data_IF_038794174495
#
_entry.id   IF_038794174495
#
_cell.length_a   1.000
_cell.length_b   1.000
_cell.length_c   1.000
_cell.angle_alpha   90.00
_cell.angle_beta   90.00
_cell.angle_gamma   90.00
#
_symmetry.space_group_name_H-M   'P 1'
#
loop_
_entity.id
_entity.type
_entity.pdbx_description
1 polymer ?
#
# COMPACT_ATOMS: atom_id res chain seq x y z
N UNK A 1 43.35 16.35 -17.42
CA UNK A 1 43.78 15.37 -17.91
C UNK A 1 43.67 14.40 -16.51
N UNK A 2 42.74 14.03 -15.81
CA UNK A 2 42.64 13.12 -14.42
C UNK A 2 43.64 12.09 -14.69
N UNK A 3 44.75 11.76 -14.56
CA UNK A 3 45.14 10.27 -14.31
C UNK A 3 45.37 9.42 -13.17
N UNK A 4 44.14 8.77 -13.37
CA UNK A 4 44.59 7.70 -12.12
C UNK A 4 45.07 6.78 -12.19
N UNK A 5 46.36 6.94 -11.51
CA UNK A 5 46.91 5.22 -11.82
C UNK A 5 47.22 4.59 -9.93
N UNK A 6 46.79 3.57 -10.08
CA UNK A 6 47.35 2.60 -8.97
C UNK A 6 47.57 0.85 -9.53
N UNK A 7 47.87 0.57 -8.52
CA UNK A 7 48.93 -0.90 -9.10
C UNK A 7 47.71 -2.06 -8.59
N UNK A 8 48.24 -3.01 -9.53
CA UNK A 8 47.13 -4.07 -10.07
C UNK A 8 46.68 -5.50 -8.41
N UNK A 9 45.65 -5.44 -8.37
CA UNK A 9 45.07 -6.33 -7.32
C UNK A 9 44.24 -7.82 -8.18
N UNK A 10 44.32 -8.89 -7.43
CA UNK A 10 43.67 -10.63 -8.29
C UNK A 10 42.42 -10.63 -8.78
N UNK A 11 41.89 -9.68 -9.48
CA UNK A 11 40.45 -9.96 -10.12
C UNK A 11 40.21 -9.57 -11.14
N UNK A 12 39.19 -10.43 -12.40
CA UNK A 12 39.24 -9.90 -13.58
C UNK A 12 38.75 -8.84 -13.82
N UNK A 13 39.17 -8.08 -14.95
CA UNK A 13 38.24 -6.81 -15.00
C UNK A 13 36.66 -7.17 -15.98
N UNK A 14 35.30 -6.31 -15.71
CA UNK A 14 34.44 -6.27 -16.04
C UNK A 14 33.59 -4.97 -16.93
N UNK A 15 33.91 -5.76 -18.59
CA UNK A 15 33.59 -4.85 -19.25
C UNK A 15 32.10 -4.29 -19.39
N UNK A 16 31.61 -4.72 -19.00
CA UNK A 16 30.11 -4.22 -18.97
C UNK A 16 29.92 -2.38 -17.73
N UNK A 17 31.06 -2.47 -17.18
CA UNK A 17 31.00 -1.07 -16.13
C UNK A 17 31.60 -0.21 -16.92
N UNK A 18 32.87 -0.71 -17.52
CA UNK A 18 33.55 0.45 -18.21
C UNK A 18 32.85 1.09 -19.39
N UNK A 19 31.99 0.60 -20.20
CA UNK A 19 30.62 0.79 -21.03
C UNK A 19 30.04 1.65 -20.66
N UNK A 20 29.60 1.39 -19.27
CA UNK A 20 28.42 2.18 -18.50
C UNK A 20 28.89 3.48 -17.98
N UNK A 21 30.31 3.61 -17.38
CA UNK A 21 30.80 4.79 -17.51
C UNK A 21 30.89 5.80 -18.60
N UNK A 22 31.74 5.26 -19.60
CA UNK A 22 31.62 5.67 -20.90
C UNK A 22 30.37 6.48 -21.37
N UNK A 23 29.58 5.85 -21.06
CA UNK A 23 27.56 6.39 -21.74
C UNK A 23 27.23 7.31 -20.69
N UNK A 24 27.72 7.42 -19.53
CA UNK A 24 27.66 8.17 -18.60
C UNK A 24 27.91 9.70 -18.39
N UNK A 25 29.74 9.81 -19.66
CA UNK A 25 30.29 11.25 -19.52
C UNK A 25 29.76 11.87 -20.98
N UNK A 26 29.72 10.79 -21.72
CA UNK A 26 29.18 10.83 -23.56
C UNK A 26 27.73 11.70 -23.31
N UNK A 27 26.83 11.10 -22.70
CA UNK A 27 25.89 11.75 -22.33
C UNK A 27 24.96 13.33 -21.69
N UNK A 28 26.34 13.46 -21.38
CA UNK A 28 26.01 15.24 -20.44
C UNK A 28 27.17 15.97 -20.97
N UNK A 29 27.27 15.81 -21.92
CA UNK A 29 28.64 16.78 -22.74
C UNK A 29 29.63 17.61 -22.13
N UNK A 30 30.31 16.87 -21.47
CA UNK A 30 31.21 17.67 -20.81
C UNK A 30 32.05 17.76 -21.42
N UNK A 31 32.96 18.62 -22.04
CA UNK A 31 34.07 18.59 -23.15
C UNK A 31 35.36 18.37 -21.88
N UNK A 32 35.41 16.65 -21.80
CA UNK A 32 36.71 15.79 -21.15
C UNK A 32 37.17 16.02 -22.63
N UNK A 33 38.02 16.31 -22.98
CA UNK A 33 39.49 16.67 -24.09
C UNK A 33 39.94 14.71 -24.75
N UNK A 34 39.99 13.94 -23.14
CA UNK A 34 40.27 12.90 -23.68
C UNK A 34 40.24 12.23 -22.05
N UNK A 35 39.56 10.76 -22.05
CA UNK A 35 39.17 10.13 -20.58
C UNK A 35 40.01 9.18 -20.60
N UNK A 36 41.00 8.54 -20.04
CA UNK A 36 42.00 7.04 -20.31
C UNK A 36 41.54 6.91 -18.41
N UNK A 37 40.79 5.81 -18.43
CA UNK A 37 40.37 4.17 -17.57
C UNK A 37 41.47 3.06 -17.53
N UNK A 38 42.51 3.38 -16.57
CA UNK A 38 43.42 2.09 -16.38
C UNK A 38 43.13 1.69 -15.13
N UNK A 39 42.86 0.50 -14.55
CA UNK A 39 42.51 0.06 -13.28
C UNK A 39 42.92 -1.24 -13.05
N UNK A 40 43.63 -1.93 -12.19
CA UNK A 40 43.96 -2.59 -11.76
C UNK A 40 43.44 -2.61 -10.13
N UNK A 41 42.99 -3.26 -9.05
CA UNK A 41 42.53 -3.53 -7.53
C UNK A 41 41.48 -3.33 -7.17
N UNK A 42 41.76 -3.77 -5.66
CA UNK A 42 39.98 -3.80 -4.90
C UNK A 42 39.39 -2.24 -4.36
N UNK A 43 40.33 -1.35 -4.52
CA UNK A 43 40.33 -0.10 -4.16
C UNK A 43 38.66 0.85 -4.92
N UNK A 44 38.85 0.55 -6.55
CA UNK A 44 37.70 0.86 -6.89
C UNK A 44 36.41 -0.54 -6.62
N UNK A 45 36.63 -1.55 -5.80
CA UNK A 45 35.35 -2.07 -5.41
C UNK A 45 34.93 -1.68 -4.15
N UNK A 46 35.86 -1.01 -3.49
CA UNK A 46 35.54 -0.51 -1.79
C UNK A 46 34.66 1.05 -2.42
N UNK A 47 35.38 1.39 -2.99
CA UNK A 47 34.74 3.24 -3.46
C UNK A 47 33.26 2.33 -4.02
N UNK A 48 33.26 1.49 -4.83
CA UNK A 48 31.89 1.29 -6.05
C UNK A 48 30.88 0.58 -4.37
N UNK A 49 31.35 0.17 -3.63
CA UNK A 49 30.74 -1.13 -2.73
C UNK A 49 29.81 0.52 -2.11
N UNK A 50 30.67 1.33 -1.07
CA UNK A 50 30.52 2.88 -0.83
C UNK A 50 29.76 3.29 -1.62
N UNK A 51 29.66 3.53 -2.84
CA UNK A 51 29.04 4.26 -3.60
C UNK A 51 27.52 3.59 -3.45
N UNK A 52 27.41 2.11 -4.07
CA UNK A 52 26.37 1.51 -3.68
C UNK A 52 25.54 1.61 -2.36
N UNK A 53 26.25 1.28 -1.10
CA UNK A 53 25.95 1.54 -0.02
C UNK A 53 25.06 2.67 0.51
N UNK A 54 25.84 4.03 -0.10
CA UNK A 54 25.40 5.46 -0.26
C UNK A 54 23.96 5.42 -1.25
N UNK A 55 23.92 4.92 -2.32
CA UNK A 55 22.75 4.92 -3.04
C UNK A 55 21.56 3.92 -2.69
N UNK A 56 21.58 3.13 -1.88
CA UNK A 56 20.92 2.46 -1.00
C UNK A 56 20.16 3.24 0.71
N UNK A 57 21.40 3.38 1.18
CA UNK A 57 20.87 4.81 1.63
C UNK A 57 19.89 5.93 1.82
N UNK A 58 20.54 6.31 0.42
CA UNK A 58 19.47 7.84 -0.13
C UNK A 58 18.48 7.28 -0.48
N UNK A 59 17.94 5.70 -1.14
CA UNK A 59 16.80 5.82 -2.18
C UNK A 59 16.06 4.98 -0.56
N UNK A 60 16.07 4.53 0.57
CA UNK A 60 16.17 4.27 1.89
C UNK A 60 15.18 5.71 2.36
N UNK A 61 16.20 6.31 2.41
CA UNK A 61 15.91 8.10 2.93
C UNK A 61 14.63 8.95 1.77
N UNK A 62 14.35 8.57 0.44
CA UNK A 62 13.48 9.13 -0.19
C UNK A 62 12.11 7.91 0.15
N UNK A 63 12.17 6.71 -0.19
CA UNK A 63 11.50 6.11 0.83
C UNK A 63 10.58 6.39 1.93
N UNK A 64 11.07 7.22 2.87
CA UNK A 64 10.93 7.21 4.05
C UNK A 64 10.10 8.96 3.83
N UNK A 65 11.28 9.31 3.26
CA UNK A 65 10.22 11.05 2.87
C UNK A 65 8.85 10.99 2.49
N UNK A 66 9.05 10.42 1.47
CA UNK A 66 7.54 9.94 0.33
C UNK A 66 6.99 9.63 1.10
N UNK A 67 6.89 8.43 2.27
CA UNK A 67 6.26 7.74 3.16
C UNK A 67 4.82 8.98 4.39
N UNK A 68 6.68 9.67 4.88
CA UNK A 68 6.51 11.28 5.34
C UNK A 68 5.35 11.60 5.21
N UNK A 69 5.91 11.97 3.75
CA UNK A 69 4.49 13.37 3.17
C UNK A 69 3.08 12.71 3.04
N UNK A 70 3.38 11.32 2.51
CA UNK A 70 1.45 10.83 2.29
C UNK A 70 0.95 10.96 3.90
N UNK A 71 1.85 10.58 4.65
CA UNK A 71 1.29 10.76 6.04
C UNK A 71 0.62 11.90 6.19
N UNK A 72 1.57 12.89 6.11
CA UNK A 72 1.33 14.38 6.26
C UNK A 72 -0.07 14.84 5.32
N UNK A 73 0.11 14.48 4.03
CA UNK A 73 -0.93 14.92 3.49
C UNK A 73 -2.30 14.54 4.20
N UNK A 74 -2.56 12.87 4.58
CA UNK A 74 -3.67 12.36 5.14
C UNK A 74 -4.29 12.89 6.78
N UNK A 75 -3.21 13.41 7.40
CA UNK A 75 -2.98 14.03 8.45
C UNK A 75 -3.94 15.19 8.28
N UNK A 76 -3.55 16.21 7.40
CA UNK A 76 -4.01 17.42 7.31
C UNK A 76 -5.28 17.38 6.50
N UNK A 77 -5.73 16.20 5.21
CA UNK A 77 -7.14 15.91 5.03
C UNK A 77 -8.45 15.46 6.22
N UNK A 78 -7.54 14.50 7.27
CA UNK A 78 -8.59 13.82 8.51
C UNK A 78 -8.67 15.69 9.22
N UNK A 79 -7.65 16.38 10.10
CA UNK A 79 -7.92 17.56 10.25
C UNK A 79 -8.48 18.45 9.85
N UNK A 80 -8.75 18.79 8.67
CA UNK A 80 -9.97 19.32 7.40
C UNK A 80 -11.38 19.09 7.77
N UNK A 81 -11.36 17.76 7.84
CA UNK A 81 -12.82 17.21 8.23
C UNK A 81 -13.35 17.09 9.50
N UNK A 82 -12.25 17.19 10.21
CA UNK A 82 -12.99 17.06 11.88
C UNK A 82 -13.52 18.69 11.98
N UNK A 83 -12.72 19.39 11.26
CA UNK A 83 -13.08 20.51 11.75
C UNK A 83 -14.34 21.28 11.22
N UNK A 84 -14.35 20.92 10.04
CA UNK A 84 -15.90 20.96 9.42
C UNK A 84 -16.88 20.09 10.28
N UNK A 85 -16.91 19.26 10.69
CA UNK A 85 -17.82 18.26 11.89
C UNK A 85 -18.24 19.06 12.97
N UNK A 86 -17.14 19.42 13.58
CA UNK A 86 -17.19 20.78 14.64
C UNK A 86 -18.02 21.99 14.56
N UNK A 87 -18.29 22.71 13.64
CA UNK A 87 -19.03 24.05 12.74
C UNK A 87 -20.17 23.04 12.90
N UNK A 88 -20.79 22.11 11.99
CA UNK A 88 -22.09 21.64 11.66
C UNK A 88 -23.10 21.32 12.88
N UNK A 89 -24.47 22.40 12.82
CA UNK A 89 -25.30 22.24 13.86
C UNK A 89 -26.08 20.86 13.42
N UNK A 90 -26.38 20.46 11.93
CA UNK A 90 -27.11 19.43 11.61
C UNK A 90 -26.68 17.94 12.16
N UNK A 91 -27.38 16.83 12.26
CA UNK A 91 -27.14 15.80 13.14
C UNK A 91 -27.14 14.79 11.76
N UNK A 92 -27.40 14.95 10.87
CA UNK A 92 -27.72 14.12 10.13
C UNK A 92 -26.63 14.08 9.41
N UNK A 93 -26.24 15.83 8.87
CA UNK A 93 -24.92 15.96 8.16
C UNK A 93 -23.55 15.81 8.99
N UNK A 94 -23.53 15.75 10.32
CA UNK A 94 -22.60 15.63 11.04
C UNK A 94 -22.15 13.71 11.22
N UNK A 95 -23.46 12.87 11.57
CA UNK A 95 -23.41 11.57 10.86
C UNK A 95 -22.36 10.92 9.69
N UNK A 96 -22.80 11.51 8.98
CA UNK A 96 -22.62 11.50 7.72
C UNK A 96 -20.80 12.11 7.28
N UNK A 97 -20.52 12.89 8.13
CA UNK A 97 -19.24 13.54 8.06
C UNK A 97 -18.17 12.01 8.63
N UNK A 98 -18.84 12.15 10.19
CA UNK A 98 -18.06 10.56 10.67
C UNK A 98 -18.21 9.82 10.39
N UNK A 99 -18.68 9.24 9.42
CA UNK A 99 -18.72 7.75 8.43
C UNK A 99 -17.72 8.03 7.77
N UNK A 100 -17.84 9.14 6.88
CA UNK A 100 -16.98 9.73 5.98
C UNK A 100 -15.20 9.66 6.48
N UNK A 101 -14.81 10.29 7.93
CA UNK A 101 -13.71 10.65 8.43
C UNK A 101 -13.60 8.67 8.34
N UNK A 102 -14.28 7.95 9.41
CA UNK A 102 -14.04 6.76 9.74
C UNK A 102 -13.78 6.17 8.29
N UNK A 103 -14.34 5.95 7.24
CA UNK A 103 -13.63 5.77 5.81
C UNK A 103 -12.16 5.49 5.54
N UNK A 104 -12.33 6.80 5.87
CA UNK A 104 -10.92 7.72 5.02
C UNK A 104 -9.82 6.66 6.36
N UNK A 105 -10.07 6.49 7.77
CA UNK A 105 -8.75 6.09 8.78
C UNK A 105 -8.73 4.92 8.26
N UNK A 106 -9.77 3.77 8.03
CA UNK A 106 -9.59 2.40 7.71
C UNK A 106 -8.82 2.14 6.69
N UNK A 107 -8.91 3.16 5.37
CA UNK A 107 -8.15 2.75 4.30
C UNK A 107 -7.00 3.39 4.36
N UNK A 108 -6.36 4.20 5.03
CA UNK A 108 -5.06 4.73 5.46
C UNK A 108 -3.96 3.46 6.40
N UNK A 109 -5.34 2.96 7.50
CA UNK A 109 -4.40 1.87 8.03
C UNK A 109 -4.70 0.07 7.08
N UNK A 110 -5.23 0.20 6.54
CA UNK A 110 -4.98 -0.66 5.05
C UNK A 110 -3.69 -0.79 4.55
N UNK A 111 -3.71 0.74 4.07
CA UNK A 111 -2.13 0.83 3.27
C UNK A 111 -0.97 0.93 4.14
N UNK A 112 -1.12 1.16 5.45
CA UNK A 112 -0.19 1.13 6.16
C UNK A 112 0.18 -0.13 6.26
N UNK A 113 -0.16 -1.41 6.90
CA UNK A 113 -0.66 -2.65 7.22
C UNK A 113 -0.17 -3.30 5.62
N UNK A 114 -0.55 -2.85 4.92
CA UNK A 114 -0.43 -3.49 3.24
C UNK A 114 1.75 -3.18 2.76
N UNK A 115 1.78 -1.88 3.08
CA UNK A 115 3.33 -1.58 3.09
C UNK A 115 4.30 -2.29 4.17
N UNK A 116 3.51 -2.53 5.47
CA UNK A 116 4.15 -3.34 5.94
C UNK A 116 4.43 -5.28 5.89
N UNK A 117 3.47 -5.36 5.11
CA UNK A 117 3.49 -6.67 4.32
C UNK A 117 4.57 -6.45 3.43
N UNK A 118 4.58 -5.67 2.46
CA UNK A 118 5.70 -5.86 1.71
C UNK A 118 7.27 -6.17 2.17
N UNK A 119 7.49 -5.23 3.48
CA UNK A 119 8.13 -5.27 3.91
C UNK A 119 9.15 -6.32 4.72
N UNK A 120 7.75 -7.04 4.96
CA UNK A 120 7.80 -8.46 5.92
C UNK A 120 8.17 -9.81 4.99
N UNK A 121 7.95 -9.51 3.50
CA UNK A 121 8.00 -10.46 2.36
C UNK A 121 9.59 -10.21 2.11
N UNK A 122 10.22 -9.07 1.80
CA UNK A 122 11.39 -9.03 1.64
C UNK A 122 12.59 -9.32 2.61
N UNK A 123 12.44 -9.15 3.94
CA UNK A 123 12.98 -10.05 5.16
C UNK A 123 12.86 -11.24 5.20
N UNK A 124 11.50 -12.11 4.87
CA UNK A 124 11.14 -13.28 4.90
C UNK A 124 12.02 -13.86 3.71
N UNK A 125 12.54 -13.21 2.43
CA UNK A 125 13.11 -13.72 1.31
C UNK A 125 14.07 -13.84 1.77
N UNK A 126 15.26 -12.36 2.40
CA UNK A 126 16.57 -12.60 2.86
C UNK A 126 16.98 -13.77 3.33
N UNK A 127 15.71 -14.11 5.02
CA UNK A 127 16.30 -14.78 5.22
C UNK A 127 16.19 -16.19 4.89
N UNK A 128 15.45 -16.89 4.22
CA UNK A 128 15.28 -17.83 3.05
C UNK A 128 16.29 -17.90 2.70
N UNK A 129 17.45 -16.96 1.94
CA UNK A 129 18.14 -17.05 1.28
C UNK A 129 19.27 -17.04 2.27
N UNK A 130 19.65 -17.02 3.14
CA UNK A 130 20.77 -17.43 4.15
C UNK A 130 20.44 -18.55 5.02
N UNK A 131 19.11 -18.91 4.95
CA UNK A 131 19.00 -20.20 5.79
C UNK A 131 19.93 -21.49 4.47
N UNK A 132 19.47 -20.81 3.10
CA UNK A 132 19.97 -22.13 1.98
C UNK A 132 21.30 -22.12 2.20
N UNK A 133 21.65 -20.75 2.08
CA UNK A 133 23.18 -20.37 2.02
C UNK A 133 24.18 -20.89 3.29
N UNK A 134 23.62 -21.24 4.46
CA UNK A 134 24.17 -21.92 5.77
C UNK A 134 23.92 -23.08 6.14
N UNK A 135 23.04 -23.16 5.54
CA UNK A 135 22.27 -24.96 5.69
C UNK A 135 23.93 -25.90 6.11
N UNK A 136 24.70 -25.84 4.81
CA UNK A 136 25.42 -27.06 4.76
C UNK A 136 26.84 -26.51 5.31
N UNK A 137 27.18 -25.51 6.20
CA UNK A 137 28.49 -24.61 6.06
C UNK A 137 28.67 -24.21 8.14
N UNK A 138 27.09 -24.22 8.51
CA UNK A 138 27.02 -23.77 10.72
C UNK A 138 26.27 -25.21 10.66
N UNK A 139 26.31 -25.22 12.34
CA UNK A 139 26.06 -26.28 13.05
C UNK A 139 24.69 -25.92 12.84
N UNK A 140 23.97 -26.90 13.01
CA UNK A 140 21.99 -27.43 13.04
C UNK A 140 21.45 -26.50 14.24
N UNK A 141 22.50 -26.23 15.20
CA UNK A 141 21.87 -24.88 16.27
C UNK A 141 21.54 -23.75 15.97
N UNK A 142 23.01 -23.74 14.94
CA UNK A 142 23.28 -21.98 14.19
C UNK A 142 21.65 -21.70 13.09
N UNK A 143 21.78 -22.99 12.61
CA UNK A 143 20.67 -22.95 11.70
C UNK A 143 19.12 -22.59 11.68
N UNK A 144 19.05 -23.42 12.98
CA UNK A 144 17.91 -23.34 14.09
C UNK A 144 17.29 -21.99 14.56
N UNK A 145 18.27 -21.57 14.92
CA UNK A 145 17.71 -20.23 15.02
C UNK A 145 16.73 -18.73 14.03
N UNK A 146 17.92 -19.27 12.52
CA UNK A 146 17.85 -18.70 10.99
C UNK A 146 16.23 -19.36 10.93
N UNK A 147 15.95 -20.76 11.55
CA UNK A 147 14.72 -21.33 10.77
C UNK A 147 13.58 -20.76 11.93
N UNK A 148 13.48 -20.75 13.20
CA UNK A 148 12.89 -19.79 14.25
C UNK A 148 12.70 -18.23 13.71
N UNK A 149 13.58 -17.49 12.93
CA UNK A 149 13.44 -16.21 12.21
C UNK A 149 12.20 -16.41 11.49
N UNK A 150 12.58 -17.40 10.36
CA UNK A 150 12.02 -18.01 9.17
C UNK A 150 10.42 -17.62 9.59
N UNK A 151 10.10 -18.73 10.60
CA UNK A 151 8.69 -19.04 11.05
C UNK A 151 7.97 -17.90 11.28
N UNK A 152 8.61 -17.00 12.44
CA UNK A 152 8.36 -15.81 13.00
C UNK A 152 7.78 -14.89 12.12
N UNK A 153 8.86 -14.95 10.76
CA UNK A 153 8.17 -13.75 9.69
C UNK A 153 7.04 -14.74 8.58
N UNK A 154 7.15 -16.00 8.47
CA UNK A 154 5.68 -16.36 8.23
C UNK A 154 4.23 -16.17 8.86
N UNK A 155 4.60 -16.17 10.76
CA UNK A 155 3.65 -16.37 11.32
C UNK A 155 2.85 -14.54 11.23
N UNK A 156 3.66 -13.87 11.39
CA UNK A 156 3.51 -12.35 11.50
C UNK A 156 2.72 -12.01 9.89
N UNK A 157 3.62 -12.83 8.78
CA UNK A 157 2.83 -11.95 7.24
C UNK A 157 1.48 -12.61 7.59
N UNK A 158 1.25 -13.56 7.77
CA UNK A 158 -0.71 -14.43 8.24
C UNK A 158 -1.44 -13.41 8.93
N UNK A 159 -0.93 -13.08 10.21
CA UNK A 159 -1.23 -12.15 11.25
C UNK A 159 -2.19 -11.11 10.20
N UNK A 160 -0.66 -10.20 9.88
CA UNK A 160 -1.02 -9.10 9.28
C UNK A 160 -2.23 -9.31 8.15
N UNK A 161 -1.90 -10.29 7.33
CA UNK A 161 -3.07 -10.46 6.16
C UNK A 161 -4.19 -10.89 6.72
N UNK A 162 -4.33 -11.58 7.77
CA UNK A 162 -5.81 -11.32 8.37
C UNK A 162 -6.22 -10.36 9.54
N UNK A 163 -5.74 -9.27 9.70
CA UNK A 163 -5.96 -8.27 10.32
C UNK A 163 -6.02 -6.96 8.84
N UNK A 164 -5.45 -6.97 7.90
CA UNK A 164 -6.09 -6.52 6.35
C UNK A 164 -7.20 -6.85 5.83
N UNK A 165 -7.31 -7.99 5.80
CA UNK A 165 -8.83 -8.84 5.62
C UNK A 165 -10.08 -8.37 6.31
N UNK A 166 -9.92 -8.35 8.02
CA UNK A 166 -10.65 -7.71 8.75
C UNK A 166 -11.26 -6.18 8.40
N UNK A 167 -10.36 -5.23 8.26
CA UNK A 167 -10.09 -4.17 7.92
C UNK A 167 -10.97 -3.66 6.73
N UNK A 168 -10.71 -4.20 5.62
CA UNK A 168 -11.43 -4.66 3.95
C UNK A 168 -12.50 -4.66 4.42
N UNK A 169 -13.20 -6.22 5.26
CA UNK A 169 -14.41 -6.26 5.69
C UNK A 169 -15.44 -5.24 5.86
N UNK A 170 -14.92 -4.56 7.17
CA UNK A 170 -14.98 -3.33 7.66
C UNK A 170 -15.77 -2.16 6.57
N UNK A 171 -14.69 -1.60 6.00
CA UNK A 171 -14.95 -0.66 4.90
C UNK A 171 -15.83 -1.26 3.88
N UNK A 172 -16.01 -2.15 3.68
CA UNK A 172 -16.99 -2.57 2.14
C UNK A 172 -18.48 -2.86 3.59
N UNK A 173 -18.13 -3.40 4.62
CA UNK A 173 -19.38 -3.49 5.32
C UNK A 173 -19.93 -1.29 5.64
N UNK A 174 -19.44 -0.74 5.69
CA UNK A 174 -19.68 1.06 5.58
C UNK A 174 -19.88 1.13 4.15
N UNK A 175 -19.02 0.85 2.94
CA UNK A 175 -20.15 1.22 2.07
C UNK A 175 -21.32 0.79 1.49
N UNK A 176 -21.60 -0.78 1.99
CA UNK A 176 -22.75 -1.31 1.56
C UNK A 176 -23.99 -0.58 2.23
N UNK A 177 -23.76 -0.10 3.98
CA UNK A 177 -24.77 0.44 4.80
C UNK A 177 -24.97 1.79 4.46
N UNK A 178 -23.96 2.24 3.09
CA UNK A 178 -24.15 3.91 2.99
C UNK A 178 -25.36 3.90 2.00
N UNK A 179 -24.59 3.32 0.63
CA UNK A 179 -25.84 2.81 -0.19
C UNK A 179 -27.37 2.43 0.27
N UNK A 180 -27.17 1.15 1.07
CA UNK A 180 -28.50 1.40 1.51
C UNK A 180 -29.60 2.57 1.53
N UNK A 181 -28.50 3.58 2.67
CA UNK A 181 -29.65 4.93 3.19
C UNK A 181 -29.60 5.67 2.29
N UNK A 182 -28.53 5.63 1.01
CA UNK A 182 -29.39 6.79 -0.16
C UNK A 182 -30.30 5.98 -0.74
N UNK A 183 -30.50 4.59 -0.99
CA UNK A 183 -31.33 3.82 -1.45
C UNK A 183 -32.72 4.01 -0.57
N UNK A 184 -32.92 3.88 0.20
CA UNK A 184 -33.75 4.41 1.42
C UNK A 184 -34.68 5.40 1.34
N UNK A 185 -33.74 6.95 1.19
CA UNK A 185 -33.85 8.16 0.75
C UNK A 185 -34.58 8.39 -0.65
N UNK A 186 -34.36 7.71 -1.52
CA UNK A 186 -34.89 7.30 -2.82
C UNK A 186 -35.75 6.77 -3.06
N UNK A 187 -36.29 5.74 -2.39
CA UNK A 187 -37.48 5.25 -2.59
C UNK A 187 -38.61 6.29 -1.09
N UNK A 188 -38.18 6.77 -0.38
CA UNK A 188 -38.89 7.75 0.79
C UNK A 188 -39.26 8.41 -0.61
N UNK A 189 -38.66 9.43 -0.81
CA UNK A 189 -38.84 10.70 -2.17
C UNK A 189 -40.12 9.86 -3.22
N UNK A 190 -40.06 8.47 -4.15
CA UNK A 190 -40.76 7.99 -5.03
C UNK A 190 -42.00 7.78 -4.04
N UNK A 191 -41.89 7.44 -2.62
CA UNK A 191 -43.46 6.52 -2.24
C UNK A 191 -44.12 8.43 -1.94
N UNK A 192 -43.73 9.14 -1.59
CA UNK A 192 -44.22 11.02 -1.49
C UNK A 192 -44.59 10.94 -2.66
N UNK A 193 -43.88 10.88 -3.98
CA UNK A 193 -44.52 11.29 -5.26
C UNK A 193 -45.78 10.73 -5.88
N UNK A 194 -45.37 8.90 -5.46
CA UNK A 194 -46.84 8.80 -5.69
C UNK A 194 -48.22 8.85 -5.00
N UNK A 195 -47.72 9.45 -3.70
CA UNK A 195 -49.08 9.74 -3.14
C UNK A 195 -50.13 11.01 -3.30
N UNK A 196 -48.73 11.79 -5.05
CA UNK A 196 -49.67 13.36 -5.39
C UNK A 196 -49.82 13.05 -6.49
N UNK A 197 -49.23 11.71 -7.29
CA UNK A 197 -50.11 11.52 -8.88
C UNK A 197 -50.93 11.58 -9.20
N UNK A 198 -51.87 12.04 -10.15
CA UNK A 198 -52.90 11.89 -10.78
C UNK A 198 -52.98 11.10 -12.24
N UNK A 199 -52.09 10.93 -12.77
CA UNK A 199 -51.67 10.39 -14.01
C UNK A 199 -51.50 8.70 -13.79
N UNK A 200 -52.69 7.62 -13.93
CA UNK A 200 -52.22 6.71 -13.88
C UNK A 200 -50.93 5.98 -14.53
N UNK A 201 -50.95 6.86 -15.99
CA UNK A 201 -49.20 6.11 -16.71
C UNK A 201 -48.34 6.39 -16.06
N UNK A 202 -48.23 7.80 -15.39
CA UNK A 202 -46.96 7.87 -13.98
C UNK A 202 -46.82 7.35 -13.30
N UNK A 203 -48.28 7.05 -12.61
CA UNK A 203 -47.85 6.42 -11.51
C UNK A 203 -47.97 4.94 -11.47
N UNK A 204 -48.04 4.07 -12.99
CA UNK A 204 -47.16 2.37 -13.11
C UNK A 204 -46.17 2.85 -12.86
N UNK A 205 -45.64 4.06 -13.88
CA UNK A 205 -43.85 3.91 -14.02
C UNK A 205 -43.18 4.18 -13.09
N UNK A 206 -43.50 5.20 -11.62
CA UNK A 206 -43.17 5.06 -10.31
C UNK A 206 -42.94 4.11 -9.60
N UNK A 207 -44.48 3.10 -9.92
CA UNK A 207 -44.37 2.31 -9.19
C UNK A 207 -43.43 0.91 -9.48
N UNK A 208 -43.22 0.76 -10.85
CA UNK A 208 -42.01 0.25 -11.38
C UNK A 208 -40.32 0.45 -11.23
N UNK A 209 -39.94 1.54 -10.66
CA UNK A 209 -39.11 2.32 -10.24
C UNK A 209 -38.76 1.87 -9.07
N UNK A 210 -40.15 2.17 -7.62
CA UNK A 210 -39.64 1.66 -7.04
C UNK A 210 -39.92 0.06 -6.02
N UNK A 211 -39.93 -0.49 -7.36
CA UNK A 211 -39.55 -1.86 -7.47
C UNK A 211 -38.46 -2.19 -7.57
N UNK A 212 -37.60 -1.97 -8.77
CA UNK A 212 -36.39 -1.73 -8.89
C UNK A 212 -35.30 -1.32 -7.54
N UNK A 213 -36.08 -0.23 -6.74
CA UNK A 213 -35.19 0.07 -5.47
C UNK A 213 -35.16 -1.04 -4.83
N UNK A 214 -36.34 -1.24 -4.38
CA UNK A 214 -36.58 -2.61 -3.32
C UNK A 214 -35.64 -3.70 -3.53
N UNK A 215 -35.54 -4.04 -5.00
CA UNK A 215 -34.92 -5.31 -5.11
C UNK A 215 -33.10 -5.08 -4.92
N UNK A 216 -32.39 -3.84 -5.35
CA UNK A 216 -31.39 -3.24 -5.31
C UNK A 216 -31.19 -3.53 -3.50
N UNK A 217 -32.40 -2.53 -2.84
CA UNK A 217 -32.11 -3.14 -1.21
C UNK A 217 -31.96 -4.21 -0.76
N UNK A 218 -32.56 -5.32 -1.22
CA UNK A 218 -32.82 -6.73 -0.48
C UNK A 218 -31.28 -7.25 -1.36
N UNK A 219 -30.60 -6.81 -2.61
CA UNK A 219 -29.11 -7.38 -2.81
C UNK A 219 -28.16 -6.67 -1.93
N UNK A 220 -28.26 -5.57 -1.45
CA UNK A 220 -27.37 -4.94 -0.52
C UNK A 220 -27.83 -5.67 0.47
N UNK A 221 -28.79 -5.72 1.20
CA UNK A 221 -29.26 -6.86 2.84
C UNK A 221 -28.16 -7.95 2.56
N UNK A 222 -28.60 -8.92 1.44
CA UNK A 222 -27.72 -10.08 1.56
C UNK A 222 -26.16 -9.90 1.34
N UNK A 223 -25.36 -8.51 0.76
CA UNK A 223 -24.46 -8.58 0.59
C UNK A 223 -23.51 -8.00 1.92
N UNK A 224 -24.57 -7.15 2.41
CA UNK A 224 -24.10 -6.99 3.76
C UNK A 224 -23.54 -8.11 4.75
N UNK A 225 -24.92 -9.18 4.56
CA UNK A 225 -25.00 -10.44 5.35
C UNK A 225 -23.88 -11.21 5.31
N UNK A 226 -23.45 -11.49 3.77
CA UNK A 226 -22.16 -12.46 3.45
C UNK A 226 -21.12 -11.56 4.04
N UNK A 227 -21.21 -9.99 4.47
CA UNK A 227 -19.67 -9.15 4.53
C UNK A 227 -19.29 -9.44 5.92
N UNK A 228 -20.52 -9.66 6.67
CA UNK A 228 -20.88 -9.87 8.24
C UNK A 228 -20.32 -11.04 8.44
N UNK A 229 -20.74 -12.31 7.85
CA UNK A 229 -20.28 -13.59 7.88
C UNK A 229 -18.58 -13.82 7.84
N UNK A 230 -18.06 -13.58 7.13
CA UNK A 230 -17.31 -13.44 6.50
C UNK A 230 -16.47 -12.56 7.34
N UNK A 231 -16.65 -11.87 7.74
CA UNK A 231 -15.40 -11.22 9.30
C UNK A 231 -15.94 -11.94 10.72
N UNK A 232 -16.97 -12.59 11.03
CA UNK A 232 -17.04 -13.06 12.05
C UNK A 232 -16.46 -14.59 12.14
N UNK A 233 -16.44 -15.81 10.78
CA UNK A 233 -15.68 -16.79 10.67
C UNK A 233 -14.62 -16.72 11.03
N UNK A 234 -13.58 -15.29 10.88
CA UNK A 234 -12.22 -15.35 10.90
C UNK A 234 -11.73 -14.41 12.37
N UNK A 235 -12.89 -14.28 13.30
CA UNK A 235 -12.22 -13.97 14.81
C UNK A 235 -12.80 -15.02 15.45
N UNK A 236 -13.21 -16.45 15.35
CA UNK A 236 -13.35 -17.40 15.60
C UNK A 236 -12.18 -17.81 15.29
#
# INVERSE_FOLDING_TARGET
MLIITGLAGNKKYREDLANRMKHYIEKDNMNLTDFIVIHYGTDMFQILKSMDELFAEEKINEDLALRESVELKIKNVHLDIQLKEEELKDKDKKDELKNKIKEIELGNEIEKKKLREVELKKKLKEEMKVEERLKNRVSEEQIGLIRGNVEGYKKDLFNLKKEVFELNMELKGMEVKSKMKDNDLKMESLEEELKNVKSEELKKGLEEDLMKLKLEREELEQKLGQTELKSNHRKA
#
